data_IF_448260087737
#
_entry.id   IF_448260087737
#
_cell.length_a   1.000
_cell.length_b   1.000
_cell.length_c   1.000
_cell.angle_alpha   90.00
_cell.angle_beta   90.00
_cell.angle_gamma   90.00
#
_symmetry.space_group_name_H-M   'P 1'
#
loop_
_entity.id
_entity.type
_entity.pdbx_description
1 polymer ?
#
# COMPACT_ATOMS: atom_id res chain seq x y z
N UNK A 1 -19.75 -3.83 -17.51
CA UNK A 1 -21.00 -3.83 -16.96
C UNK A 1 -20.43 -2.07 -16.63
N UNK A 2 -20.41 -1.85 -15.20
CA UNK A 2 -20.17 -0.74 -14.98
C UNK A 2 -19.23 0.72 -15.50
N UNK A 3 -17.92 0.40 -16.41
CA UNK A 3 -17.86 1.40 -17.26
C UNK A 3 -18.43 1.70 -18.51
N UNK A 4 -19.67 0.54 -19.16
CA UNK A 4 -20.00 1.11 -20.13
C UNK A 4 -21.57 2.26 -19.34
N UNK A 5 -21.80 1.79 -17.93
CA UNK A 5 -22.91 2.65 -17.41
C UNK A 5 -22.22 4.39 -17.26
N UNK A 6 -21.52 4.57 -17.20
CA UNK A 6 -20.37 5.79 -17.01
C UNK A 6 -20.24 6.52 -18.16
N UNK A 7 -19.85 5.26 -18.83
CA UNK A 7 -19.55 6.22 -20.53
C UNK A 7 -20.48 6.26 -21.15
N UNK A 8 -21.90 5.79 -20.65
CA UNK A 8 -23.16 5.91 -21.47
C UNK A 8 -22.87 4.91 -22.65
N UNK A 9 -22.29 3.55 -22.79
CA UNK A 9 -22.12 2.45 -23.78
C UNK A 9 -20.46 2.97 -24.28
N UNK A 10 -20.49 2.19 -25.17
CA UNK A 10 -19.62 2.11 -26.86
C UNK A 10 -18.48 1.51 -26.03
N UNK A 11 -18.42 0.56 -25.12
CA UNK A 11 -17.55 -0.40 -24.24
C UNK A 11 -17.48 -1.76 -24.84
N UNK A 12 -16.60 -2.32 -25.66
CA UNK A 12 -16.42 -3.54 -26.39
C UNK A 12 -15.26 -4.62 -25.39
N UNK A 13 -16.15 -5.63 -24.69
CA UNK A 13 -15.14 -6.64 -23.23
C UNK A 13 -14.63 -7.92 -24.17
N UNK A 14 -12.99 -7.64 -24.45
CA UNK A 14 -12.50 -9.03 -24.43
C UNK A 14 -12.35 -10.19 -23.49
N UNK A 15 -12.89 -11.15 -23.86
CA UNK A 15 -12.48 -12.51 -22.79
C UNK A 15 -11.19 -12.62 -22.56
N UNK A 16 -10.40 -12.54 -23.56
CA UNK A 16 -9.04 -12.20 -23.52
C UNK A 16 -7.86 -11.40 -23.22
N UNK A 17 -6.74 -11.37 -22.90
CA UNK A 17 -5.98 -10.69 -22.43
C UNK A 17 -4.84 -10.20 -23.72
N UNK A 18 -4.19 -11.04 -24.83
CA UNK A 18 -3.50 -10.74 -25.62
C UNK A 18 -4.11 -12.31 -26.91
N UNK A 19 -5.12 -12.70 -26.91
CA UNK A 19 -5.46 -13.58 -26.68
C UNK A 19 -6.32 -13.59 -28.67
N UNK A 20 -6.88 -14.48 -29.37
CA UNK A 20 -7.67 -14.65 -30.72
C UNK A 20 -8.69 -13.16 -30.37
N UNK A 21 -9.75 -13.26 -29.70
CA UNK A 21 -10.62 -12.27 -28.86
C UNK A 21 -10.12 -11.29 -28.78
N UNK A 22 -9.29 -10.67 -28.60
CA UNK A 22 -8.63 -9.78 -28.08
C UNK A 22 -8.42 -9.25 -29.12
N UNK A 23 -7.40 -9.30 -29.93
CA UNK A 23 -6.70 -9.28 -31.35
C UNK A 23 -7.68 -9.03 -32.61
N UNK A 24 -8.98 -9.68 -32.29
CA UNK A 24 -9.91 -9.64 -33.31
C UNK A 24 -10.79 -7.99 -33.26
N UNK A 25 -11.10 -8.22 -31.68
CA UNK A 25 -11.85 -6.58 -31.12
C UNK A 25 -10.56 -5.99 -31.13
N UNK A 26 -9.68 -5.67 -31.60
CA UNK A 26 -8.82 -4.30 -31.43
C UNK A 26 -8.15 -4.36 -32.94
N UNK A 27 -8.50 -5.01 -33.92
CA UNK A 27 -8.69 -5.19 -35.12
C UNK A 27 -9.47 -4.28 -35.82
N UNK A 28 -10.66 -4.75 -35.31
CA UNK A 28 -12.22 -4.01 -35.66
C UNK A 28 -12.15 -2.34 -35.01
N UNK A 29 -11.70 -2.43 -34.14
CA UNK A 29 -11.28 -0.49 -34.03
C UNK A 29 -11.50 0.65 -34.84
N UNK A 30 -12.35 1.59 -34.56
CA UNK A 30 -12.72 2.72 -35.05
C UNK A 30 -11.84 3.65 -34.07
N UNK A 31 -11.28 5.16 -34.95
CA UNK A 31 -11.60 5.83 -33.70
C UNK A 31 -12.50 6.11 -33.24
N UNK A 32 -12.24 6.52 -31.77
CA UNK A 32 -13.60 6.82 -30.79
C UNK A 32 -13.96 5.55 -29.86
N UNK A 33 -13.67 4.22 -30.72
CA UNK A 33 -14.08 2.66 -30.04
C UNK A 33 -13.14 2.34 -28.75
N UNK A 34 -13.96 1.57 -27.72
CA UNK A 34 -12.70 1.20 -26.58
C UNK A 34 -13.09 -0.10 -26.49
N UNK A 35 -11.80 -0.63 -26.06
CA UNK A 35 -11.63 -2.17 -25.83
C UNK A 35 -11.05 -2.40 -24.68
N UNK A 36 -12.18 -2.86 -23.66
CA UNK A 36 -11.70 -3.37 -22.38
C UNK A 36 -11.17 -4.85 -22.60
N UNK A 37 -9.58 -4.96 -21.97
CA UNK A 37 -9.28 -6.49 -21.72
C UNK A 37 -9.58 -7.12 -20.98
N UNK A 38 -9.34 -8.54 -20.72
CA UNK A 38 -9.77 -8.92 -19.41
C UNK A 38 -8.53 -8.82 -18.66
N UNK A 39 -8.79 -9.31 -17.42
CA UNK A 39 -7.76 -8.81 -16.34
C UNK A 39 -6.17 -9.55 -16.61
N UNK A 40 -5.03 -8.57 -16.52
CA UNK A 40 -4.14 -8.98 -17.00
C UNK A 40 -3.56 -10.37 -15.55
N UNK A 41 -4.16 -9.78 -14.57
CA UNK A 41 -3.53 -10.72 -13.53
C UNK A 41 -4.35 -12.16 -13.52
N UNK A 42 -4.76 -12.86 -14.10
CA UNK A 42 -5.31 -13.83 -14.91
C UNK A 42 -4.11 -14.72 -15.74
N UNK A 43 -3.72 -14.11 -16.21
CA UNK A 43 -1.96 -14.49 -17.02
C UNK A 43 -0.95 -14.28 -16.02
N UNK A 44 0.08 -15.81 -15.61
CA UNK A 44 0.76 -15.44 -15.06
C UNK A 44 2.04 -15.01 -15.60
N UNK A 45 2.12 -14.27 -17.06
CA UNK A 45 3.49 -13.43 -17.70
C UNK A 45 3.17 -12.21 -17.19
N UNK A 46 2.15 -12.33 -16.97
CA UNK A 46 1.79 -10.33 -16.67
C UNK A 46 3.31 -10.12 -15.29
N UNK A 47 2.93 -10.82 -13.94
CA UNK A 47 3.38 -10.64 -12.74
C UNK A 47 4.98 -11.25 -13.21
N UNK A 48 5.11 -11.75 -14.11
CA UNK A 48 6.80 -12.29 -14.52
C UNK A 48 7.47 -11.13 -15.11
N UNK A 49 6.52 -10.31 -15.93
CA UNK A 49 7.47 -9.22 -16.95
C UNK A 49 7.21 -9.61 -18.17
N UNK A 50 7.18 -11.40 -18.83
CA UNK A 50 7.55 -12.03 -19.55
C UNK A 50 7.40 -11.10 -20.80
N UNK A 51 8.87 -11.28 -21.41
CA UNK A 51 8.98 -10.22 -22.90
C UNK A 51 8.02 -10.74 -24.05
N UNK A 52 7.69 -12.09 -24.16
CA UNK A 52 6.80 -11.90 -25.09
C UNK A 52 5.32 -11.50 -25.14
N UNK A 53 4.71 -12.32 -23.69
CA UNK A 53 3.47 -11.17 -23.30
C UNK A 53 3.90 -9.85 -23.63
N UNK A 54 4.46 -8.96 -23.08
CA UNK A 54 4.46 -7.98 -23.36
C UNK A 54 4.25 -7.39 -24.56
N UNK A 55 5.53 -7.85 -25.80
CA UNK A 55 5.38 -7.89 -26.73
C UNK A 55 3.87 -7.62 -27.31
N UNK A 56 3.31 -9.03 -27.13
CA UNK A 56 1.70 -8.83 -27.84
C UNK A 56 0.63 -8.07 -27.47
N UNK A 57 0.89 -7.77 -26.03
CA UNK A 57 -0.05 -6.34 -24.98
C UNK A 57 0.58 -5.37 -25.80
N UNK A 58 1.95 -4.77 -26.20
CA UNK A 58 2.20 -3.62 -27.01
C UNK A 58 1.79 -3.55 -28.13
N UNK A 59 1.84 -4.86 -28.98
CA UNK A 59 0.85 -5.11 -30.30
C UNK A 59 -0.29 -4.10 -30.54
N UNK A 60 -1.09 -4.07 -29.51
CA UNK A 60 -2.24 -3.26 -29.52
C UNK A 60 -2.84 -1.65 -29.50
N UNK A 61 -1.56 -0.87 -29.58
CA UNK A 61 -1.46 0.18 -29.01
C UNK A 61 -0.05 1.04 -29.80
N UNK A 62 -0.01 2.35 -30.19
CA UNK A 62 1.00 3.12 -30.46
C UNK A 62 1.75 3.86 -29.52
N UNK A 63 0.48 4.16 -28.58
CA UNK A 63 0.95 4.97 -27.40
C UNK A 63 0.78 4.61 -25.98
N UNK A 64 1.64 4.33 -24.86
CA UNK A 64 1.13 3.54 -24.09
C UNK A 64 1.01 4.45 -23.29
N UNK A 65 0.01 4.69 -22.29
CA UNK A 65 -0.44 5.59 -21.09
C UNK A 65 -0.45 5.06 -19.48
N UNK A 66 0.21 5.11 -18.88
CA UNK A 66 -0.04 4.44 -17.31
C UNK A 66 -1.04 5.68 -16.60
N UNK A 67 -1.81 4.75 -16.02
CA UNK A 67 -2.96 5.55 -15.42
C UNK A 67 -2.87 5.18 -14.00
N UNK A 68 -2.52 3.75 -13.75
CA UNK A 68 -2.79 2.92 -12.43
C UNK A 68 -1.78 3.18 -11.58
N UNK A 69 -1.32 4.29 -10.73
CA UNK A 69 -0.71 4.45 -9.35
C UNK A 69 -0.23 3.13 -8.73
N UNK A 70 -1.30 2.31 -7.95
CA UNK A 70 -1.20 1.57 -7.00
C UNK A 70 -0.52 0.20 -7.73
N UNK A 71 -0.70 0.11 -8.82
CA UNK A 71 0.51 -0.97 -9.45
C UNK A 71 1.91 -0.20 -10.25
N UNK A 72 2.13 0.81 -10.04
CA UNK A 72 3.42 1.29 -10.71
C UNK A 72 4.37 1.25 -9.91
N UNK A 73 4.27 0.85 -9.09
CA UNK A 73 5.79 0.30 -8.15
C UNK A 73 6.21 -1.35 -8.42
N UNK A 74 5.47 -1.73 -9.30
CA UNK A 74 5.57 -3.06 -10.09
C UNK A 74 5.98 -3.35 -11.86
N UNK A 75 7.59 -3.93 -11.33
CA UNK A 75 7.94 -3.97 -12.89
C UNK A 75 7.06 -5.41 -13.49
N UNK A 76 5.80 -5.38 -13.79
CA UNK A 76 4.81 -6.33 -14.59
C UNK A 76 4.82 -6.08 -15.87
N UNK A 77 4.44 -6.93 -16.30
CA UNK A 77 4.55 -6.77 -18.20
C UNK A 77 3.25 -5.49 -19.05
N UNK A 78 2.23 -5.22 -18.02
CA UNK A 78 1.16 -4.08 -18.54
C UNK A 78 1.63 -2.90 -17.75
N UNK A 79 3.10 -2.75 -16.74
CA UNK A 79 3.16 -1.38 -16.22
C UNK A 79 4.41 -1.00 -17.35
N UNK A 80 5.22 -1.77 -17.06
CA UNK A 80 6.67 -1.62 -17.30
C UNK A 80 7.12 -2.54 -18.88
N UNK A 81 7.15 -3.51 -18.52
CA UNK A 81 7.08 -4.51 -19.90
C UNK A 81 7.03 -4.17 -21.21
N UNK A 82 5.91 -3.61 -21.68
CA UNK A 82 5.34 -2.92 -22.90
C UNK A 82 6.18 -1.86 -22.93
N UNK A 83 7.20 -0.61 -22.30
CA UNK A 83 7.69 -0.01 -22.52
C UNK A 83 9.21 -0.47 -22.32
N UNK A 84 9.65 -1.63 -21.91
CA UNK A 84 10.90 -2.27 -21.77
C UNK A 84 11.44 -3.27 -22.90
N UNK A 85 10.20 -4.01 -23.31
CA UNK A 85 9.91 -4.87 -24.55
C UNK A 85 9.92 -4.73 -25.83
N UNK A 86 8.73 -3.42 -26.40
CA UNK A 86 8.65 -3.19 -27.08
C UNK A 86 8.47 -1.43 -27.70
N UNK A 87 9.42 -1.20 -26.82
CA UNK A 87 9.60 0.43 -27.43
C UNK A 87 8.60 1.30 -27.36
N UNK A 88 7.25 1.00 -26.65
CA UNK A 88 6.53 2.32 -27.11
C UNK A 88 6.57 3.80 -26.08
N UNK A 89 6.50 4.57 -26.91
CA UNK A 89 6.07 5.89 -26.11
C UNK A 89 5.43 5.66 -25.41
N UNK A 90 5.70 6.41 -23.83
CA UNK A 90 5.22 6.03 -23.15
C UNK A 90 4.97 7.39 -22.23
N UNK A 91 3.58 7.81 -21.57
CA UNK A 91 3.53 9.06 -20.82
C UNK A 91 2.32 8.51 -19.71
N UNK A 92 2.50 9.46 -18.33
CA UNK A 92 1.91 9.32 -17.52
C UNK A 92 0.05 9.85 -17.62
N UNK A 93 -0.73 9.26 -17.05
CA UNK A 93 -2.12 10.14 -17.29
C UNK A 93 -2.24 10.94 -16.08
N UNK A 94 -3.79 11.39 -16.11
CA UNK A 94 -3.87 12.58 -15.17
C UNK A 94 -4.19 11.85 -13.59
N UNK A 95 -4.39 10.68 -13.21
CA UNK A 95 -4.26 10.24 -11.87
C UNK A 95 -2.95 10.50 -11.32
N UNK A 96 -2.13 9.68 -12.07
CA UNK A 96 -1.01 9.62 -11.65
C UNK A 96 0.11 10.87 -11.58
N UNK A 97 -0.28 12.36 -12.64
CA UNK A 97 0.61 13.16 -12.28
C UNK A 97 -0.38 13.90 -11.39
N UNK A 98 -1.51 13.78 -10.71
CA UNK A 98 -2.15 14.51 -9.70
C UNK A 98 -1.13 13.39 -8.62
N UNK A 99 -1.44 12.10 -8.09
CA UNK A 99 -0.53 11.64 -7.21
C UNK A 99 0.88 11.85 -7.24
N UNK A 100 1.78 12.00 -8.00
CA UNK A 100 3.06 13.10 -8.16
C UNK A 100 3.33 14.23 -7.51
N UNK A 101 2.40 14.91 -8.27
CA UNK A 101 2.36 16.61 -8.16
C UNK A 101 1.81 16.58 -6.27
N UNK A 102 1.36 15.62 -5.87
CA UNK A 102 0.64 16.33 -4.50
C UNK A 102 1.57 15.34 -3.65
N UNK A 103 1.71 14.33 -3.27
CA UNK A 103 2.74 13.41 -2.72
C UNK A 103 3.73 14.06 -3.30
N UNK A 104 5.05 14.24 -4.36
CA UNK A 104 6.10 14.72 -4.82
C UNK A 104 6.26 16.08 -3.87
N UNK A 105 5.38 17.19 -4.33
CA UNK A 105 5.69 18.57 -3.41
C UNK A 105 5.42 17.90 -1.55
N UNK A 106 4.42 16.82 -1.22
CA UNK A 106 4.43 16.68 0.32
C UNK A 106 5.72 16.47 1.02
N UNK A 107 6.48 15.52 -0.13
CA UNK A 107 7.64 14.14 0.57
C UNK A 107 8.53 15.59 0.62
N UNK A 108 9.15 16.59 -0.70
CA UNK A 108 10.01 17.58 -0.97
C UNK A 108 10.09 18.46 -0.22
N UNK A 109 9.06 19.06 0.21
CA UNK A 109 9.02 20.57 0.78
C UNK A 109 7.47 20.60 1.23
N UNK A 110 7.68 19.44 2.88
CA UNK A 110 6.65 19.53 3.91
C UNK A 110 6.13 20.94 4.16
N UNK A 111 4.50 20.96 4.40
CA UNK A 111 4.11 22.35 5.85
C UNK A 111 4.54 21.28 6.93
N UNK A 112 5.18 21.94 7.77
CA UNK A 112 5.78 20.85 9.17
C UNK A 112 4.52 22.12 10.33
N UNK A 113 4.18 20.77 11.12
CA UNK A 113 4.65 19.46 11.00
C UNK A 113 4.40 18.27 10.34
N UNK A 114 5.39 17.83 9.97
CA UNK A 114 4.98 16.33 9.02
C UNK A 114 4.73 15.19 9.58
N UNK A 115 3.88 14.34 9.83
CA UNK A 115 3.69 13.11 10.70
C UNK A 115 3.47 11.98 9.55
N UNK A 116 4.48 11.26 9.31
CA UNK A 116 3.80 10.05 8.58
C UNK A 116 3.16 8.77 9.46
N UNK A 117 2.23 8.34 8.72
CA UNK A 117 1.76 7.04 9.22
C UNK A 117 2.21 5.56 8.95
N UNK A 118 2.17 5.00 9.24
CA UNK A 118 2.84 3.68 8.43
C UNK A 118 2.51 2.59 9.08
N UNK A 119 1.49 1.52 8.07
CA UNK A 119 1.24 -0.09 8.68
C UNK A 119 1.33 -0.45 8.26
N UNK A 120 1.31 -2.10 8.33
CA UNK A 120 1.63 -3.29 7.38
C UNK A 120 1.71 -4.53 8.46
N UNK A 121 1.81 -5.44 7.87
CA UNK A 121 1.70 -6.83 8.47
C UNK A 121 3.38 -7.14 8.89
N UNK A 122 4.37 -6.49 7.86
CA UNK A 122 5.58 -7.21 7.89
C UNK A 122 6.87 -5.73 8.08
N UNK A 123 7.60 -5.70 8.94
CA UNK A 123 8.66 -4.62 8.78
C UNK A 123 9.44 -5.13 7.39
N UNK A 124 9.84 -6.53 7.36
CA UNK A 124 10.77 -6.68 5.99
C UNK A 124 10.01 -6.06 4.77
N UNK A 125 8.29 -5.74 4.70
CA UNK A 125 7.66 -5.31 3.54
C UNK A 125 8.25 -3.61 3.24
N UNK A 126 9.04 -3.38 4.67
CA UNK A 126 8.75 -1.60 4.46
C UNK A 126 10.01 -0.88 5.02
N UNK A 127 11.05 -1.97 4.96
CA UNK A 127 12.28 -1.48 5.26
C UNK A 127 13.11 0.36 4.85
N UNK A 128 13.05 0.31 3.69
CA UNK A 128 13.62 1.33 2.54
C UNK A 128 12.59 2.43 2.70
N UNK A 129 11.29 2.49 3.17
CA UNK A 129 10.20 3.47 3.76
C UNK A 129 10.40 4.12 4.92
N UNK A 130 10.71 3.04 5.92
CA UNK A 130 11.45 3.42 7.39
C UNK A 130 12.23 4.25 7.26
N UNK A 131 13.18 3.63 6.68
CA UNK A 131 14.52 4.50 7.11
C UNK A 131 14.41 5.78 6.06
N UNK A 132 13.84 6.17 4.81
CA UNK A 132 13.55 6.93 4.01
C UNK A 132 12.65 8.37 5.25
N UNK A 133 11.66 7.98 5.29
CA UNK A 133 10.66 8.95 5.93
C UNK A 133 11.26 9.28 7.25
N UNK A 134 12.29 8.76 8.11
CA UNK A 134 13.04 9.12 9.36
C UNK A 134 14.26 10.40 8.88
N UNK A 135 14.20 10.35 7.73
CA UNK A 135 14.93 11.77 7.25
C UNK A 135 14.14 12.58 6.88
N UNK A 136 12.71 12.84 7.08
CA UNK A 136 12.06 14.17 6.37
C UNK A 136 10.65 14.24 7.31
N UNK A 137 10.61 13.35 8.13
CA UNK A 137 9.27 14.00 9.46
C UNK A 137 9.52 14.21 10.37
N UNK A 138 8.64 14.91 10.99
CA UNK A 138 8.78 15.26 12.10
C UNK A 138 8.29 14.38 13.34
N UNK A 139 7.33 13.56 13.20
CA UNK A 139 6.81 12.55 13.83
C UNK A 139 6.52 11.20 12.81
N UNK A 140 7.07 9.44 13.05
CA UNK A 140 6.92 8.49 12.14
C UNK A 140 5.93 7.97 13.56
N UNK A 141 4.83 7.41 13.11
CA UNK A 141 3.36 6.66 13.78
C UNK A 141 3.77 5.00 12.96
N UNK A 142 3.79 3.92 14.24
CA UNK A 142 4.02 2.97 13.54
C UNK A 142 2.94 2.10 13.73
N UNK A 143 2.07 1.66 12.88
CA UNK A 143 1.05 0.62 13.38
C UNK A 143 0.49 -0.71 12.64
N UNK A 144 -0.72 -1.24 12.93
CA UNK A 144 -0.18 -2.60 12.73
C UNK A 144 0.47 -4.00 12.91
N UNK A 145 0.39 -4.92 12.20
CA UNK A 145 1.27 -5.83 12.64
C UNK A 145 2.96 -6.03 12.67
N UNK A 146 3.34 -4.96 12.01
CA UNK A 146 4.88 -4.60 12.43
C UNK A 146 5.13 -3.89 12.97
N UNK A 147 4.05 -3.29 14.27
CA UNK A 147 4.67 -2.63 15.63
C UNK A 147 4.64 -3.41 16.59
N UNK A 148 4.11 -4.74 15.75
CA UNK A 148 4.67 -5.91 17.38
C UNK A 148 6.06 -6.07 17.37
N UNK A 149 7.05 -6.24 16.17
CA UNK A 149 8.14 -6.01 16.17
C UNK A 149 9.21 -5.06 16.67
N UNK A 150 8.45 -4.01 16.56
CA UNK A 150 9.69 -2.72 17.16
C UNK A 150 9.09 -3.15 18.68
N UNK A 151 7.51 -3.38 19.36
CA UNK A 151 7.73 -3.60 20.75
C UNK A 151 8.68 -4.63 21.11
N UNK A 152 8.57 -5.89 20.45
CA UNK A 152 9.91 -6.72 20.62
C UNK A 152 11.38 -6.29 20.92
N UNK A 153 11.58 -5.49 19.62
CA UNK A 153 12.55 -4.38 19.82
C UNK A 153 12.99 -3.85 21.22
N UNK A 154 11.83 -3.52 21.85
CA UNK A 154 11.72 -2.51 22.73
C UNK A 154 12.04 -3.66 24.16
N UNK A 155 11.88 -4.95 23.94
CA UNK A 155 12.21 -6.05 25.01
C UNK A 155 10.87 -6.60 25.88
N UNK A 156 9.75 -6.27 25.00
CA UNK A 156 8.31 -6.10 25.52
C UNK A 156 8.29 -7.69 24.35
N UNK A 157 7.10 -8.58 25.93
CA UNK A 157 6.79 -9.76 24.82
C UNK A 157 5.68 -9.61 24.27
N UNK A 158 5.34 -10.13 22.96
CA UNK A 158 4.10 -9.80 21.90
C UNK A 158 3.29 -10.52 22.08
N UNK A 159 3.40 -12.00 22.84
CA UNK A 159 2.20 -13.22 22.41
C UNK A 159 2.53 -13.80 21.53
N UNK A 160 1.52 -14.47 20.92
CA UNK A 160 1.24 -14.51 19.67
C UNK A 160 1.18 -13.73 18.12
N UNK A 161 1.18 -12.24 18.75
CA UNK A 161 1.07 -11.30 18.21
C UNK A 161 2.60 -11.59 16.76
N UNK A 162 1.81 -10.94 15.67
CA UNK A 162 2.75 -11.07 14.24
C UNK A 162 4.13 -10.44 14.27
N UNK A 163 5.05 -11.15 14.22
CA UNK A 163 6.48 -10.61 14.80
C UNK A 163 7.67 -11.19 13.21
N UNK A 164 8.51 -10.29 13.13
CA UNK A 164 9.25 -10.55 12.13
C UNK A 164 10.91 -10.49 12.98
N UNK A 165 11.26 -11.33 13.84
CA UNK A 165 11.76 -12.17 14.64
C UNK A 165 13.36 -11.77 13.68
N UNK A 166 13.59 -11.90 12.59
CA UNK A 166 14.84 -11.33 12.00
C UNK A 166 15.11 -10.02 11.97
N UNK A 167 13.66 -8.95 12.40
CA UNK A 167 13.78 -7.50 12.00
C UNK A 167 13.84 -6.77 13.34
N UNK A 168 14.33 -7.50 13.99
CA UNK A 168 14.09 -6.72 15.56
C UNK A 168 15.57 -6.09 15.75
N UNK A 169 16.70 -6.55 15.35
CA UNK A 169 17.76 -5.15 15.11
C UNK A 169 18.13 -4.37 14.31
N UNK A 170 17.20 -4.30 13.28
CA UNK A 170 16.73 -3.33 12.12
C UNK A 170 15.98 -2.30 13.43
N UNK A 171 14.78 -2.76 13.85
CA UNK A 171 13.60 -1.91 14.28
C UNK A 171 14.53 -1.61 15.64
N UNK A 172 15.46 -1.81 15.92
CA UNK A 172 16.25 -0.94 17.52
C UNK A 172 17.05 -0.04 16.74
N UNK A 173 18.04 -0.31 15.46
CA UNK A 173 18.59 1.08 14.50
C UNK A 173 17.54 1.36 14.49
N UNK A 174 16.72 1.85 13.95
CA UNK A 174 15.28 2.64 13.58
C UNK A 174 15.17 3.42 14.50
N UNK A 175 14.95 2.89 16.13
CA UNK A 175 14.18 3.78 17.11
C UNK A 175 15.60 4.47 17.38
N UNK A 176 16.80 3.91 17.40
CA UNK A 176 17.90 4.89 17.77
C UNK A 176 18.40 5.90 16.34
N UNK A 177 18.15 5.92 15.03
CA UNK A 177 18.34 6.81 14.03
C UNK A 177 16.86 7.46 14.37
N UNK A 178 16.09 7.41 14.53
CA UNK A 178 14.95 8.25 15.13
C UNK A 178 15.44 9.31 15.74
N UNK A 179 15.35 9.30 17.39
CA UNK A 179 16.26 9.55 18.27
C UNK A 179 17.39 10.75 17.64
N UNK A 180 18.45 10.14 16.92
CA UNK A 180 19.55 11.06 16.49
C UNK A 180 19.27 11.76 15.50
N UNK A 181 17.72 12.06 14.74
CA UNK A 181 17.28 12.50 14.08
C UNK A 181 16.15 13.57 14.54
N UNK A 182 16.17 13.61 15.88
CA UNK A 182 15.23 14.23 16.15
C UNK A 182 13.08 13.97 15.92
N UNK A 183 13.62 12.78 15.06
CA UNK A 183 11.89 12.20 14.95
C UNK A 183 11.13 11.94 15.86
N UNK A 184 10.02 12.02 16.23
CA UNK A 184 9.35 11.51 17.36
C UNK A 184 8.38 10.23 16.58
N UNK A 185 9.26 8.94 17.07
CA UNK A 185 8.95 7.63 16.86
C UNK A 185 7.95 7.26 17.68
N UNK A 186 6.48 7.17 17.38
CA UNK A 186 5.20 6.75 18.72
C UNK A 186 4.90 5.11 17.82
N UNK A 187 4.66 4.38 18.88
CA UNK A 187 4.44 3.15 19.03
C UNK A 187 3.61 2.72 19.61
N UNK A 188 2.42 1.80 19.65
CA UNK A 188 1.20 1.73 20.51
C UNK A 188 1.79 1.31 22.12
N UNK A 189 0.85 2.10 23.03
CA UNK A 189 0.93 1.95 24.58
C UNK A 189 0.58 1.36 25.26
N UNK A 190 -0.98 0.90 24.59
CA UNK A 190 -1.60 -0.27 24.44
C UNK A 190 -2.06 -0.99 23.60
N UNK A 191 -3.00 -1.61 23.60
CA UNK A 191 -3.13 -2.83 22.62
C UNK A 191 -4.64 -3.54 23.03
N UNK A 192 -5.31 -3.83 22.23
CA UNK A 192 -6.57 -4.71 21.94
C UNK A 192 -6.16 -6.39 21.38
N UNK A 193 -6.82 -7.42 22.56
CA UNK A 193 -5.70 -8.51 22.17
C UNK A 193 -7.07 -9.37 21.98
N UNK A 194 -6.67 -10.65 21.75
CA UNK A 194 -7.54 -11.72 21.55
C UNK A 194 -6.95 -13.11 21.47
N UNK A 195 -7.63 -14.18 22.14
CA UNK A 195 -7.45 -15.25 21.55
C UNK A 195 -6.55 -16.08 20.78
N UNK A 196 -7.35 -15.75 19.46
CA UNK A 196 -7.02 -15.66 17.91
C UNK A 196 -7.41 -14.98 17.10
N UNK A 197 -6.94 -14.75 15.62
CA UNK A 197 -7.28 -14.13 14.77
C UNK A 197 -8.80 -14.35 14.23
N UNK A 198 -9.81 -13.33 13.99
CA UNK A 198 -11.34 -13.64 13.46
C UNK A 198 -11.10 -14.42 12.40
N UNK A 199 -11.73 -15.63 11.83
CA UNK A 199 -11.98 -16.25 10.84
C UNK A 199 -13.39 -16.62 10.74
N UNK A 200 -14.41 -16.12 9.88
CA UNK A 200 -14.05 -15.22 9.05
C UNK A 200 -13.81 -13.59 9.77
N UNK A 201 -13.46 -12.65 8.96
CA UNK A 201 -12.91 -11.61 9.78
C UNK A 201 -13.72 -10.81 10.09
N UNK A 202 -15.38 -10.80 10.10
CA UNK A 202 -16.55 -9.98 10.82
C UNK A 202 -16.65 -10.80 11.81
N UNK A 203 -15.90 -12.22 12.03
CA UNK A 203 -16.61 -13.06 12.83
C UNK A 203 -16.82 -12.47 14.62
N UNK A 204 -17.48 -12.55 15.35
CA UNK A 204 -17.68 -12.33 16.39
C UNK A 204 -16.34 -12.86 17.55
N UNK A 205 -15.47 -11.75 18.04
CA UNK A 205 -14.25 -12.66 19.16
C UNK A 205 -14.65 -11.68 20.28
N UNK A 206 -14.29 -12.67 21.64
CA UNK A 206 -13.96 -11.66 22.65
C UNK A 206 -12.50 -10.74 22.63
N UNK A 207 -12.34 -9.24 23.16
CA UNK A 207 -11.17 -8.76 22.98
C UNK A 207 -11.06 -8.01 24.41
N UNK A 208 -9.89 -7.83 24.89
CA UNK A 208 -9.57 -7.15 25.98
C UNK A 208 -8.49 -5.78 25.55
N UNK A 209 -8.49 -4.87 26.21
CA UNK A 209 -7.23 -3.67 25.73
C UNK A 209 -6.49 -4.08 27.36
N UNK A 210 -5.49 -4.48 27.10
CA UNK A 210 -4.23 -4.30 27.74
C UNK A 210 -2.86 -2.76 27.62
N UNK A 211 -2.00 -3.12 28.31
CA UNK A 211 -1.00 -2.12 27.98
C UNK A 211 0.06 -2.71 27.23
N UNK A 212 0.79 -2.45 26.32
CA UNK A 212 1.66 -2.76 25.41
C UNK A 212 2.77 -3.70 25.52
N UNK A 213 2.91 -3.51 27.45
CA UNK A 213 4.24 -4.23 27.44
C UNK A 213 3.37 -5.31 28.52
N UNK A 214 2.65 -5.69 28.40
CA UNK A 214 1.91 -6.58 29.23
C UNK A 214 0.58 -7.37 28.06
N UNK A 215 1.41 -7.86 26.87
CA UNK A 215 0.70 -8.62 26.15
C UNK A 215 0.55 -10.18 26.63
N UNK A 216 -0.63 -10.84 26.62
CA UNK A 216 -0.03 -12.36 27.08
C UNK A 216 0.20 -13.16 26.34
N UNK A 217 1.24 -14.33 26.77
CA UNK A 217 1.85 -15.16 26.24
C UNK A 217 0.88 -16.01 25.20
N UNK A 218 -0.39 -16.08 25.47
CA UNK A 218 -1.49 -16.71 25.21
C UNK A 218 -2.33 -15.72 23.99
N UNK A 219 -1.90 -14.74 23.60
CA UNK A 219 -3.00 -13.87 22.95
C UNK A 219 -1.97 -12.99 22.03
N UNK A 220 -2.87 -12.59 21.21
CA UNK A 220 -2.15 -11.93 20.06
C UNK A 220 -2.57 -10.35 20.13
N UNK A 221 -2.20 -9.36 19.76
CA UNK A 221 -3.08 -7.92 19.46
C UNK A 221 -3.51 -7.92 17.85
N UNK A 222 -4.40 -7.53 18.18
CA UNK A 222 -5.29 -7.20 16.62
C UNK A 222 -5.39 -5.56 16.21
N UNK A 223 -5.15 -4.89 17.39
CA UNK A 223 -5.56 -3.56 17.11
C UNK A 223 -4.60 -2.73 18.23
N UNK A 224 -4.94 -0.99 17.90
CA UNK A 224 -4.47 -0.08 18.95
C UNK A 224 -5.78 0.13 20.25
N UNK A 225 -4.92 0.56 21.35
CA UNK A 225 -6.45 0.93 22.74
C UNK A 225 -6.08 2.12 22.52
N UNK A 226 -7.14 2.58 23.32
CA UNK A 226 -7.55 3.70 23.61
C UNK A 226 -6.89 4.76 23.66
N UNK A 227 -5.61 4.66 24.76
CA UNK A 227 -4.64 5.31 25.01
C UNK A 227 -3.77 5.89 23.68
N UNK A 228 -3.28 4.53 22.85
CA UNK A 228 -2.82 4.81 21.98
C UNK A 228 -3.51 5.62 20.71
N UNK A 229 -5.06 5.62 20.54
CA UNK A 229 -5.77 6.03 20.16
C UNK A 229 -5.60 7.27 19.77
N UNK A 230 -5.23 8.09 21.19
CA UNK A 230 -5.85 9.59 21.59
C UNK A 230 -4.16 10.03 21.62
N UNK A 231 -2.94 9.49 21.87
CA UNK A 231 -1.77 9.80 20.99
C UNK A 231 -1.56 10.15 19.85
N UNK A 232 -2.39 8.68 18.99
CA UNK A 232 -2.07 8.95 17.32
C UNK A 232 -2.84 10.63 17.32
N UNK A 233 -4.04 10.60 17.54
CA UNK A 233 -4.69 11.96 17.30
C UNK A 233 -4.30 12.93 17.85
N UNK A 234 -3.65 13.05 18.68
CA UNK A 234 -2.98 14.08 19.14
C UNK A 234 -1.64 14.89 18.47
N UNK A 235 -1.04 13.98 18.14
CA UNK A 235 -0.21 13.53 17.14
C UNK A 235 -0.38 14.45 15.50
N UNK A 236 -1.39 13.85 14.83
CA UNK A 236 -1.93 13.96 13.32
C UNK A 236 -2.80 15.64 13.52
N UNK A 237 -3.31 15.94 14.78
CA UNK A 237 -4.66 17.13 14.81
C UNK A 237 -3.71 18.05 14.98
N UNK A 238 -2.29 18.23 15.31
CA UNK A 238 -0.82 19.38 15.24
C UNK A 238 -0.24 19.00 13.92
N UNK A 239 -0.08 17.74 12.93
CA UNK A 239 0.24 17.93 11.65
C UNK A 239 -0.36 19.34 10.79
N UNK A 240 0.47 19.54 9.99
CA UNK A 240 0.33 20.36 9.04
C UNK A 240 -0.14 19.31 7.40
N UNK A 241 1.58 18.54 7.52
CA UNK A 241 1.59 17.60 6.55
C UNK A 241 0.92 16.02 7.08
N UNK A 242 0.15 15.03 6.28
CA UNK A 242 -0.13 13.77 6.86
C UNK A 242 0.20 13.19 5.93
N UNK A 243 1.13 12.41 5.71
CA UNK A 243 1.16 11.03 4.98
C UNK A 243 0.85 9.31 5.58
N UNK A 244 0.06 8.72 4.81
CA UNK A 244 -0.31 7.36 5.55
C UNK A 244 -0.01 6.40 4.53
N UNK A 245 0.73 5.36 4.69
CA UNK A 245 1.20 4.55 3.98
C UNK A 245 1.21 2.88 4.73
N UNK A 246 -0.37 2.43 4.16
CA UNK A 246 -0.51 1.13 4.37
C UNK A 246 -1.75 0.83 3.65
N UNK A 247 -1.93 -0.85 3.85
CA UNK A 247 -3.13 -1.58 2.82
C UNK A 247 -4.46 -0.99 2.62
N UNK A 248 -4.31 -0.89 1.55
CA UNK A 248 -5.80 -0.51 1.07
C UNK A 248 -7.00 -1.05 1.17
N UNK A 249 -6.57 -2.79 1.96
CA UNK A 249 -7.84 -3.43 2.45
C UNK A 249 -8.48 -3.37 3.30
N UNK A 250 -8.04 -2.66 4.11
CA UNK A 250 -8.81 -2.17 5.68
C UNK A 250 -9.67 -0.99 4.94
N UNK A 251 -11.35 -1.77 4.92
CA UNK A 251 -12.11 -0.88 4.86
C UNK A 251 -12.19 -0.07 5.74
N UNK A 252 -11.14 1.35 5.66
CA UNK A 252 -11.91 1.96 6.59
C UNK A 252 -12.81 2.37 5.85
N UNK A 253 -14.57 2.80 6.94
CA UNK A 253 -15.91 3.66 6.67
C UNK A 253 -15.12 4.53 5.77
N UNK A 254 -15.47 5.31 4.99
CA UNK A 254 -15.37 6.11 3.91
C UNK A 254 -16.22 7.16 4.47
N UNK A 255 -15.81 7.95 5.93
CA UNK A 255 -16.36 9.47 6.14
C UNK A 255 -16.41 10.39 5.19
N UNK A 256 -17.54 10.30 4.35
CA UNK A 256 -17.95 11.40 3.22
C UNK A 256 -17.87 12.66 4.25
N UNK A 257 -17.06 13.51 4.40
CA UNK A 257 -16.80 14.62 5.32
C UNK A 257 -17.76 15.59 3.57
#
# INVERSE_FOLDING_TARGET
DKLNELLGGGVVFATDTVGADAQAKVAAMKPGDIVLLENTRFTAAEEKNDPEFSRKLAAFAEIFVNDAFGTAHRAHASTAGVVQYAGLPAVCGYLIQKEISVMGKALADPERPFVAILGGAKVSDKLNVIANLLTKVDTLIIGGGMAYTFLAAKGYSVGKSLLDSEKIDYCREMMATAEKNGVKLLLPVDTTVADHFPDPIDGAIDVKVVDSDKIPDDMEGLDIGPKTMALYADAAKTAKTVVSVSYTHLTLPTIRL
#
